data_IF_642490365687
#
_entry.id   IF_642490365687
#
_cell.length_a   1.000
_cell.length_b   1.000
_cell.length_c   1.000
_cell.angle_alpha   90.00
_cell.angle_beta   90.00
_cell.angle_gamma   90.00
#
_symmetry.space_group_name_H-M   'P 1'
#
loop_
_entity.id
_entity.type
_entity.pdbx_description
1 polymer ?
#
# COMPACT_ATOMS: atom_id res chain seq x y z
N UNK A 1 -30.99 0.53 33.17
CA UNK A 1 -30.26 1.50 31.93
C UNK A 1 -28.94 1.76 31.95
N UNK A 2 -28.65 1.22 30.85
CA UNK A 2 -27.44 0.89 30.30
C UNK A 2 -26.29 1.99 30.04
N UNK A 3 -25.00 1.96 30.21
CA UNK A 3 -24.02 2.17 29.20
C UNK A 3 -22.98 1.29 29.36
N UNK A 4 -22.78 0.79 28.18
CA UNK A 4 -22.18 -0.06 27.75
C UNK A 4 -21.19 0.79 27.12
N UNK A 5 -19.77 1.46 27.00
CA UNK A 5 -18.92 2.05 26.98
C UNK A 5 -18.29 0.86 25.95
N UNK A 6 -18.54 0.87 24.35
CA UNK A 6 -17.99 0.13 23.53
C UNK A 6 -16.03 0.61 23.44
N UNK A 7 -15.71 -0.68 24.02
CA UNK A 7 -13.79 -0.79 24.10
C UNK A 7 -13.86 -0.34 21.84
N UNK A 8 -13.58 0.53 21.63
CA UNK A 8 -12.74 0.68 20.91
C UNK A 8 -11.24 0.04 20.86
N UNK A 9 -11.40 -1.11 20.32
CA UNK A 9 -9.81 -1.75 19.78
C UNK A 9 -9.26 -1.32 19.30
N UNK A 10 -8.22 -0.52 19.49
CA UNK A 10 -7.21 0.27 18.61
C UNK A 10 -6.55 -1.01 18.84
N UNK A 11 -6.56 -1.39 17.53
CA UNK A 11 -5.53 -3.13 17.20
C UNK A 11 -4.35 -1.83 16.62
N UNK A 12 -3.99 -0.97 17.31
CA UNK A 12 -2.70 -0.54 16.97
C UNK A 12 -1.78 -1.28 16.91
N UNK A 13 -1.22 -1.11 15.31
CA UNK A 13 -0.03 -1.68 15.04
C UNK A 13 1.27 -0.69 15.00
N UNK A 14 1.95 -1.13 15.80
CA UNK A 14 3.70 -0.46 16.61
C UNK A 14 3.91 0.34 15.49
N UNK A 15 4.07 -0.41 14.53
CA UNK A 15 4.91 0.31 12.92
C UNK A 15 4.00 1.70 12.22
N UNK A 16 2.74 1.06 12.61
CA UNK A 16 2.18 2.16 11.67
C UNK A 16 1.90 3.44 12.48
N UNK A 17 1.66 3.17 13.59
CA UNK A 17 1.73 4.10 14.40
C UNK A 17 2.76 5.30 14.64
N UNK A 18 4.28 4.62 14.20
CA UNK A 18 5.17 4.65 13.94
C UNK A 18 5.20 6.10 13.21
N UNK A 19 5.11 5.14 11.97
CA UNK A 19 4.82 5.64 9.98
C UNK A 19 3.87 7.34 10.56
N UNK A 20 2.76 6.99 11.23
CA UNK A 20 1.64 8.43 11.08
C UNK A 20 2.51 9.35 12.17
N UNK A 21 3.07 8.80 13.24
CA UNK A 21 3.76 10.03 13.90
C UNK A 21 4.92 11.05 13.26
N UNK A 22 5.48 10.10 12.04
CA UNK A 22 6.62 10.79 10.87
C UNK A 22 5.75 11.70 9.84
N UNK A 23 4.58 10.93 9.74
CA UNK A 23 4.09 11.83 8.69
C UNK A 23 3.51 13.08 9.68
N UNK A 24 2.92 13.30 10.78
CA UNK A 24 2.73 14.41 11.18
C UNK A 24 4.37 15.45 11.78
N UNK A 25 5.18 14.24 11.78
CA UNK A 25 6.07 15.37 11.97
C UNK A 25 6.71 16.61 10.72
N UNK A 26 6.66 15.45 9.50
CA UNK A 26 7.00 16.17 8.10
C UNK A 26 5.95 17.45 7.95
N UNK A 27 4.82 17.38 8.38
CA UNK A 27 4.16 18.59 8.43
C UNK A 27 4.63 19.86 9.38
N UNK A 28 5.59 19.37 10.25
CA UNK A 28 6.08 20.61 11.18
C UNK A 28 7.43 21.14 10.10
N UNK A 29 7.25 22.29 10.83
CA UNK A 29 8.43 23.58 10.58
C UNK A 29 9.93 22.65 10.41
N UNK A 30 10.04 21.52 11.09
CA UNK A 30 11.09 21.03 11.18
C UNK A 30 11.46 19.54 10.28
N UNK A 31 10.72 19.23 9.69
CA UNK A 31 10.45 18.70 8.35
C UNK A 31 10.82 17.13 8.69
N UNK A 32 10.93 16.00 8.11
CA UNK A 32 11.61 14.65 8.25
C UNK A 32 13.16 15.08 8.50
N UNK A 33 13.47 14.57 9.61
CA UNK A 33 14.96 14.71 9.83
C UNK A 33 15.75 13.72 9.75
N UNK A 34 17.16 13.78 9.42
CA UNK A 34 18.22 12.45 9.30
C UNK A 34 18.04 11.20 10.55
N UNK A 35 17.91 12.02 11.87
CA UNK A 35 17.10 10.85 12.89
C UNK A 35 16.20 10.21 12.67
N UNK A 36 15.40 10.62 12.42
CA UNK A 36 13.88 10.05 12.10
C UNK A 36 14.40 9.06 10.68
N UNK A 37 14.91 9.75 9.60
CA UNK A 37 15.34 8.65 8.35
C UNK A 37 16.22 7.32 8.57
N UNK A 38 17.09 7.37 9.84
CA UNK A 38 17.69 6.41 10.37
C UNK A 38 16.75 5.54 11.20
N UNK A 39 15.96 5.75 12.16
CA UNK A 39 14.83 4.85 13.12
C UNK A 39 13.95 4.31 12.03
N UNK A 40 13.91 5.17 11.03
CA UNK A 40 12.65 4.40 10.13
C UNK A 40 13.65 3.33 8.99
N UNK A 41 14.82 3.79 8.53
CA UNK A 41 16.21 2.43 8.02
C UNK A 41 15.56 0.87 9.00
N UNK A 42 16.76 1.58 10.18
CA UNK A 42 16.82 0.81 11.43
C UNK A 42 15.69 -0.24 11.07
N UNK A 43 14.14 0.49 11.56
CA UNK A 43 12.69 -0.19 11.95
C UNK A 43 12.40 -1.57 10.78
N UNK A 44 12.71 -0.74 9.48
CA UNK A 44 12.56 -1.72 8.38
C UNK A 44 13.50 -2.54 7.99
N UNK A 45 14.51 -2.92 8.34
CA UNK A 45 15.42 -3.40 7.72
C UNK A 45 15.47 -4.82 8.71
N UNK A 46 14.99 -6.06 8.36
CA UNK A 46 14.70 -6.97 8.40
C UNK A 46 16.15 -7.63 9.07
N UNK A 47 16.33 -8.78 9.79
CA UNK A 47 17.89 -9.22 9.99
C UNK A 47 19.16 -8.43 10.21
N UNK A 48 18.97 -6.91 10.17
CA UNK A 48 20.05 -5.67 10.28
C UNK A 48 21.00 -6.23 9.16
N UNK A 49 20.17 -6.63 8.06
CA UNK A 49 20.92 -6.39 6.44
C UNK A 49 21.57 -5.04 6.30
N UNK A 50 22.67 -4.72 5.75
CA UNK A 50 23.37 -3.48 5.51
C UNK A 50 22.58 -2.82 4.48
N UNK A 51 21.51 -3.15 3.48
CA UNK A 51 20.41 -2.80 2.73
C UNK A 51 19.11 -3.32 3.02
N UNK A 52 17.90 -2.30 2.84
CA UNK A 52 16.49 -2.80 2.59
C UNK A 52 16.57 -3.79 1.71
N UNK A 53 15.78 -5.09 1.55
CA UNK A 53 15.58 -5.65 0.69
C UNK A 53 13.86 -5.80 0.12
N UNK A 54 13.82 -6.40 -0.80
CA UNK A 54 11.95 -5.64 -1.10
C UNK A 54 11.22 -6.40 -0.35
N UNK A 55 11.25 -7.58 0.39
CA UNK A 55 10.26 -7.78 1.48
C UNK A 55 10.43 -6.72 2.74
N UNK A 56 11.26 -5.65 2.95
CA UNK A 56 11.86 -4.96 3.78
C UNK A 56 10.39 -3.48 3.18
N UNK A 57 11.11 -3.16 2.23
CA UNK A 57 10.32 -2.05 1.42
C UNK A 57 8.73 -2.58 1.22
N UNK A 58 8.09 -3.85 0.87
CA UNK A 58 7.13 -3.94 0.95
C UNK A 58 6.55 -3.49 2.20
N UNK A 59 6.69 -4.10 3.34
CA UNK A 59 6.58 -4.10 4.47
C UNK A 59 6.36 -2.79 4.81
N UNK A 60 7.42 -1.96 4.69
CA UNK A 60 7.17 -0.51 4.62
C UNK A 60 6.22 0.67 4.49
N UNK A 61 5.93 0.12 2.81
CA UNK A 61 4.59 0.62 1.46
C UNK A 61 3.44 0.19 2.53
N UNK A 62 3.30 -0.79 3.04
CA UNK A 62 1.96 -1.15 3.57
C UNK A 62 1.78 -0.29 4.59
N UNK A 63 2.69 -0.17 5.83
CA UNK A 63 2.34 0.60 6.72
C UNK A 63 2.24 1.98 6.47
N UNK A 64 2.71 2.81 5.74
CA UNK A 64 2.81 3.85 5.10
C UNK A 64 1.02 4.20 4.81
N UNK A 65 0.99 3.16 3.64
CA UNK A 65 -0.81 3.15 3.12
C UNK A 65 -2.00 2.94 4.11
N UNK A 66 -1.26 2.13 5.30
CA UNK A 66 -2.36 2.45 6.44
C UNK A 66 -2.15 3.21 7.47
N UNK A 67 -1.39 3.87 7.66
CA UNK A 67 -1.07 5.36 8.45
C UNK A 67 -1.63 6.30 7.48
N UNK A 68 -1.91 6.37 5.92
CA UNK A 68 -2.96 7.31 5.41
C UNK A 68 -3.88 7.23 5.71
N UNK A 69 -4.51 5.90 5.52
CA UNK A 69 -5.73 4.97 5.83
C UNK A 69 -6.10 4.90 4.02
N UNK A 70 -5.30 4.30 3.51
CA UNK A 70 -5.21 3.89 2.38
C UNK A 70 -5.51 2.56 2.49
N UNK A 71 -6.25 2.17 1.03
CA UNK A 71 -6.43 0.33 1.24
C UNK A 71 -5.31 -0.35 0.89
N UNK A 72 -4.69 -1.44 1.62
CA UNK A 72 -3.84 -2.59 1.65
C UNK A 72 -3.80 -3.04 0.12
N UNK A 73 -3.59 -2.74 -0.78
CA UNK A 73 -3.28 -3.24 -1.92
C UNK A 73 -1.92 -3.03 -2.40
N UNK A 74 -0.34 -3.68 -2.01
CA UNK A 74 0.47 -3.23 -2.76
C UNK A 74 1.04 -4.23 -4.05
N UNK A 75 0.75 -3.73 -5.10
CA UNK A 75 1.24 -4.50 -6.32
C UNK A 75 2.18 -4.97 -6.28
N UNK A 76 2.85 -5.35 -6.84
CA UNK A 76 4.61 -6.22 -7.28
C UNK A 76 5.41 -4.68 -8.20
N UNK A 77 4.37 -4.59 -9.21
CA UNK A 77 4.63 -2.99 -10.04
C UNK A 77 5.14 -1.82 -9.29
N UNK A 78 4.20 -1.95 -7.94
CA UNK A 78 4.55 -0.76 -7.31
C UNK A 78 5.48 -0.77 -6.73
N UNK A 79 6.13 -1.71 -5.97
CA UNK A 79 7.48 -2.24 -5.78
C UNK A 79 8.52 -2.17 -6.79
N UNK A 80 8.28 -2.22 -7.67
CA UNK A 80 9.46 -1.53 -9.25
C UNK A 80 10.10 -0.50 -9.09
N UNK A 81 8.84 0.06 -9.45
CA UNK A 81 8.41 2.16 -9.40
C UNK A 81 9.25 2.62 -8.10
N UNK A 82 8.95 2.12 -6.86
CA UNK A 82 9.61 2.45 -5.71
C UNK A 82 11.05 2.17 -5.99
N UNK A 83 11.62 1.34 -6.14
CA UNK A 83 12.83 1.10 -6.22
C UNK A 83 13.80 1.77 -7.47
N UNK A 84 12.97 1.45 -8.68
CA UNK A 84 13.47 2.40 -9.65
C UNK A 84 13.52 4.04 -9.49
N UNK A 85 12.89 4.61 -8.89
CA UNK A 85 12.93 6.17 -8.19
C UNK A 85 14.28 6.32 -7.19
N UNK A 86 14.03 5.25 -6.36
CA UNK A 86 15.10 5.60 -5.13
C UNK A 86 16.31 4.74 -5.21
N UNK A 87 16.41 3.30 -5.79
CA UNK A 87 17.56 2.74 -6.06
C UNK A 87 18.72 3.17 -7.17
N UNK A 88 19.62 3.56 -6.80
CA UNK A 88 20.41 4.63 -7.79
C UNK A 88 21.18 3.14 -8.79
N UNK A 89 21.40 2.13 -7.69
CA UNK A 89 21.95 0.74 -8.15
C UNK A 89 20.76 -0.10 -8.75
N UNK A 90 21.25 -0.90 -10.06
CA UNK A 90 20.55 -1.97 -10.75
C UNK A 90 20.46 -3.04 -9.59
N UNK A 91 20.69 -2.78 -8.26
CA UNK A 91 20.24 -3.78 -7.48
C UNK A 91 18.91 -3.92 -6.67
N UNK A 92 18.08 -5.17 -6.49
CA UNK A 92 16.71 -5.10 -6.11
C UNK A 92 17.06 -5.26 -4.36
N UNK A 93 18.36 -4.29 -4.00
CA UNK A 93 18.00 -3.73 -2.22
C UNK A 93 18.18 -2.35 -2.34
N UNK A 94 17.83 -1.88 -1.08
CA UNK A 94 18.02 0.01 -0.95
C UNK A 94 19.17 0.28 0.14
N UNK A 95 20.42 0.57 -0.31
CA UNK A 95 21.13 1.11 1.06
C UNK A 95 21.30 2.05 1.75
N UNK A 96 21.51 2.30 2.69
CA UNK A 96 21.01 3.74 3.76
C UNK A 96 21.47 4.87 3.29
N UNK A 97 22.98 5.07 1.89
CA UNK A 97 22.68 5.89 1.43
C UNK A 97 21.77 6.53 0.40
N UNK A 98 21.06 5.43 -0.27
CA UNK A 98 20.02 6.03 -1.06
C UNK A 98 18.70 6.33 -0.47
N UNK A 99 18.34 5.62 0.37
CA UNK A 99 17.69 5.32 1.33
C UNK A 99 17.82 7.50 1.88
N UNK A 100 18.63 7.69 2.46
CA UNK A 100 18.88 8.80 3.02
C UNK A 100 18.71 9.70 2.29
N UNK A 101 19.10 9.34 0.92
CA UNK A 101 19.21 10.36 0.01
C UNK A 101 17.30 10.90 -0.91
N UNK A 102 17.16 10.35 -0.49
CA UNK A 102 15.32 10.29 -1.10
C UNK A 102 15.12 11.09 0.17
N UNK A 103 14.96 10.66 1.37
CA UNK A 103 14.06 11.08 2.53
C UNK A 103 15.07 12.25 3.23
N UNK A 104 16.15 12.59 2.88
CA UNK A 104 16.53 13.84 4.07
C UNK A 104 16.72 14.77 2.81
N UNK A 105 17.13 14.94 1.43
CA UNK A 105 17.89 15.58 0.80
C UNK A 105 16.79 15.88 -0.59
N UNK A 106 16.39 14.84 -1.17
CA UNK A 106 16.14 14.69 -2.25
C UNK A 106 14.20 15.12 -2.07
N UNK A 107 13.42 15.51 -0.76
CA UNK A 107 11.91 15.51 -0.87
C UNK A 107 11.60 16.49 0.46
N UNK A 108 10.48 16.88 0.05
CA UNK A 108 10.27 18.08 1.52
C UNK A 108 9.43 17.21 2.20
N UNK A 109 8.65 16.18 1.52
CA UNK A 109 7.50 15.25 2.33
C UNK A 109 7.91 13.75 1.09
N UNK A 110 9.03 13.24 1.98
CA UNK A 110 9.33 12.13 1.71
C UNK A 110 8.08 10.66 1.70
N UNK A 111 7.65 11.18 2.52
CA UNK A 111 6.32 9.80 2.97
C UNK A 111 5.13 10.29 2.33
N UNK A 112 4.75 11.29 1.91
CA UNK A 112 3.34 11.99 1.15
C UNK A 112 4.25 11.29 -0.33
N UNK A 113 5.54 11.80 -0.54
CA UNK A 113 6.01 11.37 -2.25
C UNK A 113 5.87 9.99 -1.97
N UNK A 114 6.44 9.07 -1.21
CA UNK A 114 6.15 7.39 -1.48
C UNK A 114 5.09 7.02 -1.48
N UNK A 115 3.82 7.81 -0.50
CA UNK A 115 2.55 7.33 -0.75
C UNK A 115 1.96 7.27 -2.40
N UNK A 116 2.37 8.53 -3.12
CA UNK A 116 2.41 9.09 -4.45
C UNK A 116 2.58 8.29 -5.82
N UNK A 117 4.18 7.39 -4.95
CA UNK A 117 4.59 6.43 -5.91
C UNK A 117 4.13 4.94 -6.18
N UNK A 118 3.56 4.36 -5.07
CA UNK A 118 2.39 3.57 -4.79
C UNK A 118 1.35 3.72 -5.20
N UNK A 119 0.98 4.61 -4.93
CA UNK A 119 0.03 4.90 -5.50
C UNK A 119 -0.86 5.23 -7.38
N UNK A 120 0.92 5.32 -7.86
CA UNK A 120 1.21 5.84 -9.49
C UNK A 120 0.52 4.72 -10.08
N UNK A 121 -0.17 5.45 -11.29
CA UNK A 121 -1.09 4.31 -12.20
C UNK A 121 -2.33 3.75 -11.70
N UNK A 122 -2.41 3.97 -10.04
CA UNK A 122 -4.34 3.22 -9.79
C UNK A 122 -4.94 4.76 -9.44
N UNK A 123 -6.50 4.17 -10.24
CA UNK A 123 -7.20 5.05 -10.40
C UNK A 123 -7.74 5.10 -8.71
N UNK A 124 -8.55 6.42 -9.15
CA UNK A 124 -9.34 7.24 -7.27
C UNK A 124 -11.03 5.46 -7.43
N UNK A 125 -10.93 5.51 -8.63
CA UNK A 125 -12.05 4.35 -8.56
C UNK A 125 -11.84 2.93 -8.09
N UNK A 126 -10.57 2.32 -8.73
CA UNK A 126 -9.58 1.05 -8.39
C UNK A 126 -9.32 1.17 -6.54
N UNK A 127 -8.40 2.01 -6.32
CA UNK A 127 -8.64 2.90 -4.27
C UNK A 127 -9.46 2.32 -3.74
N UNK A 128 -10.55 3.23 -4.19
CA UNK A 128 -12.40 3.65 -3.66
C UNK A 128 -12.88 1.58 -3.18
N UNK A 129 -12.45 0.64 -4.09
CA UNK A 129 -12.68 -0.61 -3.86
C UNK A 129 -12.01 -1.32 -3.37
N UNK A 130 -10.77 -1.30 -3.79
CA UNK A 130 -9.72 -2.18 -2.87
C UNK A 130 -10.01 -2.40 -1.54
N UNK A 131 -10.24 -3.27 -0.71
CA UNK A 131 -10.55 -3.76 0.65
C UNK A 131 -9.28 -4.19 1.33
N UNK A 132 -9.10 -4.05 2.69
CA UNK A 132 -7.76 -4.02 3.09
C UNK A 132 -7.86 -6.26 3.45
N UNK A 133 -6.80 -6.60 2.03
CA UNK A 133 -6.70 -8.05 2.55
C UNK A 133 -5.89 -8.17 3.56
N UNK A 134 -5.75 -8.97 5.10
CA UNK A 134 -4.64 -9.20 5.68
C UNK A 134 -4.82 -10.71 5.27
N UNK A 135 -3.94 -11.31 4.46
CA UNK A 135 -3.40 -12.55 3.86
C UNK A 135 -2.54 -13.25 5.45
N UNK A 136 -3.86 -13.95 6.03
CA UNK A 136 -3.25 -15.29 7.46
C UNK A 136 -2.39 -16.23 6.60
N UNK A 137 -1.28 -16.41 6.90
CA UNK A 137 -0.36 -17.35 6.07
C UNK A 137 -0.57 -18.60 6.80
N UNK A 138 -1.79 -18.68 7.49
CA UNK A 138 -2.26 -20.37 8.05
C UNK A 138 -3.32 -20.65 7.26
N UNK A 139 -4.01 -19.52 6.87
CA UNK A 139 -5.46 -19.79 6.37
C UNK A 139 -5.83 -20.20 4.87
N UNK A 140 -5.99 -21.01 3.94
CA UNK A 140 -6.01 -21.64 2.35
C UNK A 140 -7.16 -21.37 1.97
N UNK A 141 -6.74 -19.93 0.93
CA UNK A 141 -7.68 -19.34 1.05
C UNK A 141 -8.52 -20.01 -0.49
N UNK A 142 -9.99 -20.03 0.02
CA UNK A 142 -11.34 -20.80 -0.57
C UNK A 142 -10.97 -19.34 -1.68
N UNK A 143 -10.82 -19.84 -2.94
CA UNK A 143 -11.53 -18.86 -3.62
C UNK A 143 -12.87 -18.20 -3.15
N UNK A 144 -13.49 -16.93 -3.24
CA UNK A 144 -14.89 -16.60 -3.54
C UNK A 144 -14.81 -16.78 -4.61
N UNK A 145 -15.78 -17.75 -5.15
CA UNK A 145 -15.86 -18.29 -6.29
C UNK A 145 -17.08 -16.55 -6.76
N UNK A 146 -16.46 -16.02 -7.52
CA UNK A 146 -17.35 -14.57 -8.03
C UNK A 146 -17.84 -15.16 -9.44
N UNK A 147 -18.59 -15.95 -9.61
CA UNK A 147 -18.96 -16.00 -10.97
C UNK A 147 -20.13 -14.73 -11.50
N UNK A 148 -19.38 -13.76 -11.71
CA UNK A 148 -20.17 -12.95 -12.48
C UNK A 148 -20.29 -13.42 -13.62
N UNK A 149 -21.73 -13.70 -13.96
CA UNK A 149 -22.02 -13.90 -15.55
C UNK A 149 -21.79 -12.63 -16.66
N UNK A 150 -20.68 -12.91 -17.11
CA UNK A 150 -20.54 -12.49 -18.32
C UNK A 150 -21.11 -12.86 -19.25
N UNK A 151 -21.64 -11.80 -19.93
CA UNK A 151 -23.01 -11.90 -21.52
C UNK A 151 -23.91 -12.57 -20.72
N UNK A 152 -24.88 -10.89 -20.27
CA UNK A 152 -26.44 -11.24 -20.96
C UNK A 152 -26.68 -11.23 -22.38
N UNK A 153 -26.65 -12.26 -22.80
CA UNK A 153 -27.27 -11.93 -24.43
C UNK A 153 -28.48 -11.10 -24.48
N UNK A 154 -28.33 -9.96 -24.82
CA UNK A 154 -29.25 -9.37 -25.30
C UNK A 154 -29.53 -9.22 -26.61
N UNK A 155 -30.67 -10.43 -26.97
CA UNK A 155 -31.15 -10.66 -28.49
C UNK A 155 -32.54 -10.44 -27.83
N UNK A 156 -32.94 -9.00 -28.07
CA UNK A 156 -34.17 -8.54 -28.98
C UNK A 156 -34.45 -9.15 -29.88
N UNK A 157 -35.94 -9.43 -30.20
CA UNK A 157 -36.73 -10.14 -31.62
C UNK A 157 -36.33 -10.25 -32.65
N UNK A 158 -36.81 -10.23 -33.60
CA UNK A 158 -37.77 -10.42 -34.64
C UNK A 158 -38.55 -11.37 -35.32
N UNK A 159 -39.46 -12.05 -35.43
CA UNK A 159 -40.61 -12.15 -35.32
C UNK A 159 -40.45 -12.48 -37.04
N UNK A 160 -40.58 -13.66 -37.54
CA UNK A 160 -41.28 -14.03 -39.36
C UNK A 160 -42.00 -15.47 -38.87
N UNK A 161 -43.31 -14.86 -38.98
CA UNK A 161 -44.12 -16.24 -39.59
C UNK A 161 -44.12 -16.22 -40.36
N UNK A 162 -44.31 -17.52 -40.77
CA UNK A 162 -44.38 -18.48 -42.04
C UNK A 162 -45.44 -19.63 -41.74
N UNK A 163 -46.97 -18.98 -42.13
CA UNK A 163 -48.00 -20.50 -42.50
C UNK A 163 -47.70 -21.40 -43.74
N UNK A 164 -47.47 -22.29 -43.80
CA UNK A 164 -47.54 -23.29 -44.86
C UNK A 164 -49.47 -23.67 -44.57
N UNK A 165 -49.91 -23.32 -46.53
CA UNK A 165 -51.03 -23.79 -46.94
C UNK A 165 -50.98 -25.09 -47.39
#
# INVERSE_FOLDING_TARGET
MSQSTSSEAVSGNPSVDFIASLVAAESSAHGFTEENAQKLFEFYCIEKSEALQPPDVRKLLFDVLEAFKWPLVVPDECLDVVFEEISISDKNSMTWVEFKSFFVFLQDKPLHTLLQLVTKGISREELSVARLIAIDPIESIENPSFERPLFQHVTKKKKKEYTYT
#
